data_IF_631030181755
#
_entry.id   IF_631030181755
#
_cell.length_a   1.000
_cell.length_b   1.000
_cell.length_c   1.000
_cell.angle_alpha   90.00
_cell.angle_beta   90.00
_cell.angle_gamma   90.00
#
_symmetry.space_group_name_H-M   'P 1'
#
loop_
_entity.id
_entity.type
_entity.pdbx_description
1 polymer ?
#
# COMPACT_ATOMS: atom_id res chain seq x y z
N UNK A 1 2.96 -29.92 1.32
CA UNK A 1 3.24 -28.64 1.63
C UNK A 1 1.90 -27.80 0.62
N UNK A 2 1.48 -27.77 -0.66
CA UNK A 2 0.51 -27.20 -1.68
C UNK A 2 -1.02 -27.40 -0.81
N UNK A 3 -1.56 -28.41 -0.19
CA UNK A 3 -2.51 -27.95 0.41
C UNK A 3 -3.12 -26.52 1.76
N UNK A 4 -2.17 -26.78 2.57
CA UNK A 4 -1.95 -25.45 3.44
C UNK A 4 -2.18 -24.39 2.94
N UNK A 5 -1.02 -24.17 1.88
CA UNK A 5 -1.06 -23.30 0.95
C UNK A 5 -2.24 -22.61 0.56
N UNK A 6 -2.79 -23.53 -0.17
CA UNK A 6 -4.49 -23.29 -0.87
C UNK A 6 -5.43 -22.99 0.57
N UNK A 7 -5.18 -23.39 1.38
CA UNK A 7 -6.23 -23.18 2.48
C UNK A 7 -6.18 -21.77 2.68
N UNK A 8 -4.56 -21.39 3.03
CA UNK A 8 -4.67 -19.90 3.26
C UNK A 8 -4.26 -18.82 2.03
N UNK A 9 -4.24 -19.01 1.34
CA UNK A 9 -4.89 -18.63 0.10
C UNK A 9 -6.24 -18.13 0.02
N UNK A 10 -7.45 -19.20 0.07
CA UNK A 10 -8.78 -19.06 0.40
C UNK A 10 -9.33 -18.69 1.91
N UNK A 11 -8.54 -18.20 2.59
CA UNK A 11 -8.88 -17.21 3.62
C UNK A 11 -8.52 -16.25 3.66
N UNK A 12 -7.82 -15.71 2.89
CA UNK A 12 -7.08 -14.70 2.70
C UNK A 12 -7.74 -13.98 1.50
N UNK A 13 -8.12 -14.47 0.37
CA UNK A 13 -9.69 -14.20 -0.71
C UNK A 13 -10.48 -13.38 0.48
N UNK A 14 -10.91 -14.49 1.23
CA UNK A 14 -12.63 -13.96 1.77
C UNK A 14 -12.60 -13.26 2.55
N UNK A 15 -11.20 -12.99 3.72
CA UNK A 15 -11.03 -11.99 4.57
C UNK A 15 -11.30 -10.68 3.63
N UNK A 16 -10.27 -10.66 2.72
CA UNK A 16 -10.53 -9.42 1.87
C UNK A 16 -11.17 -8.87 1.21
N UNK A 17 -12.21 -9.50 0.58
CA UNK A 17 -13.51 -9.34 -0.02
C UNK A 17 -14.17 -8.92 1.64
N UNK A 18 -14.55 -9.56 2.31
CA UNK A 18 -15.20 -9.09 3.93
C UNK A 18 -15.09 -7.46 4.08
N UNK A 19 -13.60 -7.24 3.80
CA UNK A 19 -13.07 -5.88 4.29
C UNK A 19 -13.09 -5.08 3.13
N UNK A 20 -13.86 -5.25 1.69
CA UNK A 20 -14.01 -4.75 0.86
C UNK A 20 -15.33 -4.47 0.77
N UNK A 21 -16.53 -5.25 1.29
CA UNK A 21 -17.53 -5.19 1.49
C UNK A 21 -18.44 -4.73 2.48
N UNK A 22 -17.56 -4.69 3.52
CA UNK A 22 -18.03 -3.62 5.00
C UNK A 22 -17.63 -2.42 5.03
N UNK A 23 -16.80 -1.71 4.10
CA UNK A 23 -16.06 -0.75 3.81
C UNK A 23 -14.61 -0.59 4.47
N UNK A 24 -14.07 -1.52 5.44
CA UNK A 24 -13.33 -0.95 6.15
C UNK A 24 -11.63 -0.71 5.25
N UNK A 25 -12.12 -1.49 3.65
CA UNK A 25 -10.47 -1.46 2.57
C UNK A 25 -10.59 0.29 2.58
N UNK A 26 -11.55 0.38 1.99
CA UNK A 26 -11.89 1.97 1.24
C UNK A 26 -11.20 3.05 2.61
N UNK A 27 -11.75 2.47 4.17
CA UNK A 27 -11.71 3.28 4.92
C UNK A 27 -9.72 3.23 5.37
N UNK A 28 -9.53 2.70 5.62
CA UNK A 28 -7.92 1.75 5.74
C UNK A 28 -7.63 2.63 4.42
N UNK A 29 -7.76 2.52 3.27
CA UNK A 29 -7.11 3.20 2.27
C UNK A 29 -7.09 4.69 1.91
N UNK A 30 -8.03 5.32 2.72
CA UNK A 30 -8.60 6.62 2.68
C UNK A 30 -7.49 7.35 3.93
N UNK A 31 -7.16 6.74 5.01
CA UNK A 31 -6.08 6.88 5.86
C UNK A 31 -5.33 6.78 5.54
N UNK A 32 -4.40 5.74 4.80
CA UNK A 32 -2.83 5.30 4.34
C UNK A 32 -2.44 6.78 3.20
N UNK A 33 -3.53 7.23 2.71
CA UNK A 33 -3.53 8.31 1.61
C UNK A 33 -3.51 9.72 2.37
N UNK A 34 -4.13 9.98 3.03
CA UNK A 34 -3.95 11.12 4.27
C UNK A 34 -2.62 11.15 5.24
N UNK A 35 -2.27 9.98 5.48
CA UNK A 35 -1.45 9.79 6.10
C UNK A 35 0.03 9.67 5.31
N UNK A 36 0.65 9.51 4.17
CA UNK A 36 1.19 9.64 3.40
C UNK A 36 1.69 11.01 2.64
N UNK A 37 0.17 11.75 2.70
CA UNK A 37 0.26 13.38 2.26
C UNK A 37 0.77 14.14 3.16
N UNK A 38 0.28 14.04 4.69
CA UNK A 38 0.56 14.33 5.78
C UNK A 38 2.36 14.51 5.90
N UNK A 39 3.02 12.80 6.10
CA UNK A 39 4.10 13.10 5.69
C UNK A 39 5.04 14.07 4.92
N UNK A 40 4.59 13.94 3.68
CA UNK A 40 5.50 14.83 2.77
C UNK A 40 5.82 13.58 1.92
N UNK A 41 5.56 12.11 1.86
CA UNK A 41 6.14 11.42 0.79
C UNK A 41 5.28 11.44 -0.23
N UNK A 42 3.92 12.11 -0.40
CA UNK A 42 3.37 12.46 -1.86
C UNK A 42 4.51 13.13 -2.77
N UNK A 43 4.68 14.33 -1.62
CA UNK A 43 5.24 15.58 -2.41
C UNK A 43 6.99 15.17 -2.77
N UNK A 44 7.24 14.25 -1.96
CA UNK A 44 9.32 13.65 -2.31
C UNK A 44 8.94 12.90 -3.24
N UNK A 45 8.02 11.87 -3.42
CA UNK A 45 7.64 11.36 -4.67
C UNK A 45 7.59 11.89 -5.61
N UNK A 46 6.44 13.23 -6.17
CA UNK A 46 6.08 13.99 -7.33
C UNK A 46 7.23 14.98 -7.58
N UNK A 47 8.58 15.15 -6.47
CA UNK A 47 9.77 16.03 -6.91
C UNK A 47 10.51 15.50 -7.49
N UNK A 48 10.72 13.58 -7.01
CA UNK A 48 11.64 12.69 -7.68
C UNK A 48 11.25 12.70 -9.55
N UNK A 49 10.29 12.58 -9.41
CA UNK A 49 9.11 12.32 -10.89
C UNK A 49 9.78 13.40 -11.68
N UNK A 50 9.33 14.61 -11.17
CA UNK A 50 10.03 15.86 -11.95
C UNK A 50 11.57 15.86 -11.96
N UNK A 51 12.24 15.89 -10.84
CA UNK A 51 13.81 16.05 -11.49
C UNK A 51 13.92 14.70 -12.79
N UNK A 52 13.67 13.36 -12.35
CA UNK A 52 13.59 12.57 -13.48
C UNK A 52 13.57 12.92 -14.76
N UNK A 53 11.92 13.90 -15.17
CA UNK A 53 11.62 13.87 -16.10
C UNK A 53 12.31 14.92 -16.70
N UNK A 54 13.51 15.90 -16.43
CA UNK A 54 13.80 17.04 -16.64
C UNK A 54 14.78 16.52 -17.73
N UNK A 55 15.71 15.22 -17.33
CA UNK A 55 16.95 14.20 -18.24
C UNK A 55 16.29 13.19 -18.83
N UNK A 56 15.39 12.96 -19.09
CA UNK A 56 14.96 12.36 -20.29
C UNK A 56 14.21 12.40 -21.22
N UNK A 57 15.13 12.02 -21.88
CA UNK A 57 14.67 12.34 -24.29
C UNK A 57 14.67 11.02 -24.52
N UNK A 58 13.77 10.90 -25.00
CA UNK A 58 12.07 10.77 -24.62
C UNK A 58 11.76 10.56 -23.42
N UNK A 59 10.34 10.77 -22.95
CA UNK A 59 10.09 11.53 -21.73
C UNK A 59 9.07 9.93 -22.40
N UNK A 60 9.07 9.09 -21.51
CA UNK A 60 8.56 7.52 -20.71
C UNK A 60 7.75 7.92 -19.74
N UNK A 61 6.79 7.75 -19.34
CA UNK A 61 6.00 7.47 -17.72
C UNK A 61 6.06 5.92 -17.05
N UNK A 62 6.36 4.96 -17.97
CA UNK A 62 6.87 3.64 -18.02
C UNK A 62 8.47 3.29 -17.15
N UNK A 63 9.38 4.11 -17.68
CA UNK A 63 10.49 4.25 -17.52
C UNK A 63 10.63 5.48 -15.79
N UNK A 64 9.79 5.97 -15.92
CA UNK A 64 9.58 7.03 -14.71
C UNK A 64 8.85 6.48 -12.96
N UNK A 65 8.04 5.90 -13.63
CA UNK A 65 7.55 4.81 -13.07
C UNK A 65 8.39 3.68 -12.26
N UNK A 66 8.64 2.68 -13.32
CA UNK A 66 9.95 2.04 -12.45
C UNK A 66 10.88 2.60 -11.64
N UNK A 67 11.21 3.29 -12.14
CA UNK A 67 12.44 3.87 -10.94
C UNK A 67 11.78 4.74 -9.87
N UNK A 68 10.55 5.05 -9.91
CA UNK A 68 9.89 5.60 -7.90
C UNK A 68 9.16 4.81 -8.03
N UNK A 69 8.70 3.71 -8.57
CA UNK A 69 8.36 2.10 -7.59
C UNK A 69 8.85 1.61 -6.38
N UNK A 70 10.73 1.34 -6.85
CA UNK A 70 11.41 1.30 -6.04
C UNK A 70 11.73 1.78 -4.68
N UNK A 71 11.89 3.28 -4.98
CA UNK A 71 11.94 4.06 -4.06
C UNK A 71 10.74 4.61 -3.15
N UNK A 72 9.73 4.61 -3.97
CA UNK A 72 8.74 4.38 -3.09
C UNK A 72 7.72 3.85 -1.63
N UNK A 73 8.32 2.09 -2.20
CA UNK A 73 8.36 0.99 -1.37
C UNK A 73 9.39 1.05 0.08
N UNK A 74 10.27 1.80 -0.15
CA UNK A 74 11.29 1.77 0.48
C UNK A 74 11.25 3.25 1.38
N UNK A 75 10.81 4.43 1.04
CA UNK A 75 10.25 5.27 1.62
C UNK A 75 9.47 5.80 2.65
N UNK A 76 8.35 4.71 2.18
CA UNK A 76 7.21 4.85 3.05
C UNK A 76 7.72 4.99 4.92
N UNK A 77 7.14 5.79 5.45
CA UNK A 77 7.62 6.40 6.65
C UNK A 77 7.31 5.13 7.52
N UNK A 78 8.21 4.79 8.26
CA UNK A 78 7.55 3.53 9.43
C UNK A 78 6.63 3.80 10.59
N UNK A 79 6.48 4.97 10.88
CA UNK A 79 5.05 5.11 11.88
C UNK A 79 3.88 4.94 11.08
N UNK A 80 3.45 5.55 9.65
CA UNK A 80 2.69 4.98 9.02
C UNK A 80 2.48 4.00 8.75
N UNK A 81 3.75 3.19 8.28
CA UNK A 81 3.26 1.89 7.89
C UNK A 81 3.00 0.87 9.01
N UNK A 82 3.64 1.30 10.26
CA UNK A 82 2.90 0.43 11.83
C UNK A 82 1.98 0.56 12.16
N UNK A 83 1.24 2.06 12.14
CA UNK A 83 0.02 1.91 12.09
C UNK A 83 -0.98 1.46 11.20
N UNK A 84 -0.71 1.29 9.52
CA UNK A 84 -1.50 0.93 9.16
C UNK A 84 -1.70 -0.28 8.87
N UNK A 85 -0.26 -0.92 9.45
CA UNK A 85 0.01 -2.60 9.68
C UNK A 85 -1.26 -3.00 10.79
N UNK A 86 -1.31 -2.18 11.69
CA UNK A 86 -1.92 -2.32 13.05
C UNK A 86 -3.14 -3.02 12.85
N UNK A 87 -3.81 -1.47 11.86
CA UNK A 87 -5.40 -1.84 11.67
C UNK A 87 -5.46 -2.88 10.74
N UNK A 88 -5.03 -3.32 9.89
CA UNK A 88 -5.23 -4.80 9.16
C UNK A 88 -5.19 -5.80 10.23
N UNK A 89 -4.14 -5.51 10.82
CA UNK A 89 -3.72 -6.90 12.01
C UNK A 89 -5.40 -7.10 12.57
N UNK A 90 -6.16 -5.59 13.56
CA UNK A 90 -7.39 -5.80 13.95
C UNK A 90 -7.63 -6.43 13.34
N UNK A 91 -8.65 -5.81 12.07
CA UNK A 91 -9.33 -6.12 11.60
C UNK A 91 -9.90 -7.67 11.26
N UNK A 92 -7.93 -8.36 10.75
CA UNK A 92 -7.95 -9.81 10.35
C UNK A 92 -7.75 -10.57 11.47
N UNK A 93 -7.49 -10.31 12.94
CA UNK A 93 -7.89 -10.67 14.58
C UNK A 93 -9.21 -10.91 14.56
N UNK A 94 -10.19 -10.58 14.15
CA UNK A 94 -11.84 -9.66 14.62
C UNK A 94 -12.60 -10.89 13.45
N UNK A 95 -11.81 -11.13 12.33
CA UNK A 95 -12.52 -12.41 11.34
C UNK A 95 -12.36 -13.81 12.16
N UNK A 96 -11.48 -14.13 12.91
CA UNK A 96 -11.20 -15.11 14.02
C UNK A 96 -11.69 -15.45 15.08
N UNK A 97 -12.05 -14.07 15.67
CA UNK A 97 -11.98 -14.24 17.29
C UNK A 97 -14.32 -14.38 17.05
N UNK A 98 -13.94 -15.67 17.04
CA UNK A 98 -15.78 -16.30 17.50
C UNK A 98 -15.61 -17.07 18.95
#
# INVERSE_FOLDING_TARGET
MSKLTSEVEVLHVEVHRRMIENGEWDRILHLLSSKLSESGWADDLLHRAKENSRSMDPLSLQTILQELLSHAQTSVPLSVKREITTLIKQFVREQFEK
#
